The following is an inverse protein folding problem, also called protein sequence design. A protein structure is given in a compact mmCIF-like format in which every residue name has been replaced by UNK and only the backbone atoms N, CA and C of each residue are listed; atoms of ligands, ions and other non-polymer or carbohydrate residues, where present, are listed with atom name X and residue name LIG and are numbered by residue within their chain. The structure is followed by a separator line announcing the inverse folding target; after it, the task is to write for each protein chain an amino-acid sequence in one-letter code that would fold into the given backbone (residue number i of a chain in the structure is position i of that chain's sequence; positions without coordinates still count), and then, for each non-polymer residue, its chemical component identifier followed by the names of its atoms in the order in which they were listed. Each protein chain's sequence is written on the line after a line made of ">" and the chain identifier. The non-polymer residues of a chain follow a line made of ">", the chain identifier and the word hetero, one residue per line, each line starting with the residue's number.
data_IF_913482123203
#
_entry.id   IF_913482123203
#
_cell.length_a   1.000
_cell.length_b   1.000
_cell.length_c   1.000
_cell.angle_alpha   90.00
_cell.angle_beta   90.00
_cell.angle_gamma   90.00
#
_symmetry.space_group_name_H-M   'P 1'
#
loop_
_entity.id
_entity.type
_entity.pdbx_description
1 polymer ?
#
# COMPACT_ATOMS: atom_id res chain seq x y z
N UNK A 1 9.35 -73.29 14.25
CA UNK A 1 9.91 -73.84 13.04
C UNK A 1 8.73 -73.00 11.77
N UNK A 2 7.53 -72.70 11.63
CA UNK A 2 7.28 -72.14 10.49
C UNK A 2 8.07 -71.08 10.28
N UNK A 3 8.24 -69.92 11.67
CA UNK A 3 8.41 -68.81 11.04
C UNK A 3 10.18 -68.88 10.79
N UNK A 4 10.66 -69.91 11.32
CA UNK A 4 12.20 -70.53 10.88
C UNK A 4 12.61 -70.70 9.36
N UNK A 5 11.46 -71.15 8.96
CA UNK A 5 11.85 -71.62 7.53
C UNK A 5 10.78 -71.03 6.46
N UNK A 6 10.61 -69.74 6.67
CA UNK A 6 9.96 -68.87 5.91
C UNK A 6 8.39 -70.01 5.20
N UNK A 7 8.17 -70.70 6.32
CA UNK A 7 6.97 -70.58 5.79
C UNK A 7 5.28 -69.88 5.65
N UNK A 8 5.17 -69.32 4.64
CA UNK A 8 3.82 -68.84 4.16
C UNK A 8 2.63 -69.93 4.02
N UNK A 9 1.66 -69.36 4.93
CA UNK A 9 0.49 -70.13 4.90
C UNK A 9 -0.49 -69.65 3.68
N UNK A 10 -0.64 -70.95 2.61
CA UNK A 10 -2.01 -71.32 1.71
C UNK A 10 -3.02 -70.93 1.80
N UNK A 11 -3.53 -71.22 3.49
CA UNK A 11 -4.86 -71.18 3.65
C UNK A 11 -5.64 -70.20 2.98
N UNK A 12 -6.97 -70.44 2.04
CA UNK A 12 -7.90 -69.03 1.63
C UNK A 12 -8.16 -67.97 3.22
N UNK A 13 -8.16 -68.31 3.64
CA UNK A 13 -8.50 -67.47 5.35
C UNK A 13 -7.18 -66.73 5.49
N UNK A 14 -6.41 -67.04 6.02
CA UNK A 14 -5.36 -66.33 6.12
C UNK A 14 -4.63 -65.47 4.88
N UNK A 15 -4.82 -65.94 3.67
CA UNK A 15 -4.51 -64.87 2.44
C UNK A 15 -5.55 -63.84 2.47
N UNK A 16 -6.96 -64.40 3.01
CA UNK A 16 -7.54 -62.86 3.40
C UNK A 16 -7.40 -61.96 4.53
N UNK A 17 -6.91 -62.52 5.13
CA UNK A 17 -6.97 -61.51 6.56
C UNK A 17 -4.98 -60.85 6.57
N UNK A 18 -4.31 -61.64 5.68
CA UNK A 18 -3.48 -60.82 5.41
C UNK A 18 -3.23 -59.61 3.86
N UNK A 19 -4.49 -60.20 3.39
CA UNK A 19 -4.60 -59.01 2.05
C UNK A 19 -5.81 -58.07 2.55
N UNK A 20 -6.31 -58.14 3.64
CA UNK A 20 -7.01 -56.95 4.57
C UNK A 20 -6.50 -56.40 5.44
N UNK A 21 -5.34 -56.50 6.16
CA UNK A 21 -4.31 -56.18 6.67
C UNK A 21 -3.14 -54.79 6.05
N UNK A 22 -2.89 -55.70 4.92
CA UNK A 22 -2.04 -54.56 3.93
C UNK A 22 -2.77 -53.48 3.16
N UNK A 23 -4.17 -53.70 2.87
CA UNK A 23 -5.09 -53.17 2.66
C UNK A 23 -5.54 -52.22 3.42
N UNK A 24 -5.40 -52.60 4.89
CA UNK A 24 -5.76 -51.02 6.40
C UNK A 24 -4.25 -50.48 5.95
N UNK A 25 -3.42 -51.12 6.09
CA UNK A 25 -1.96 -49.96 5.93
C UNK A 25 -1.61 -49.26 5.06
N UNK A 26 -2.16 -49.27 3.73
CA UNK A 26 -2.31 -49.06 2.60
C UNK A 26 -3.07 -48.00 2.39
N UNK A 27 -3.90 -48.10 3.22
CA UNK A 27 -5.18 -47.40 3.30
C UNK A 27 -4.82 -45.73 4.26
N UNK A 28 -3.70 -45.63 4.69
CA UNK A 28 -3.13 -44.76 5.64
C UNK A 28 -2.32 -43.58 4.13
N UNK A 29 -3.78 -42.96 4.02
CA UNK A 29 -2.89 -41.55 3.40
C UNK A 29 -1.67 -41.22 3.67
N UNK A 30 -0.18 -40.87 3.27
CA UNK A 30 0.72 -40.08 3.45
C UNK A 30 0.02 -39.61 3.27
N UNK A 31 -0.40 -38.26 4.58
CA UNK A 31 -0.74 -36.77 5.02
C UNK A 31 0.42 -36.01 4.11
N UNK A 32 -0.59 -34.87 3.13
CA UNK A 32 0.68 -34.48 2.21
C UNK A 32 1.27 -32.92 2.91
N UNK A 33 1.27 -33.48 4.38
CA UNK A 33 2.28 -32.73 5.09
C UNK A 33 3.83 -32.64 4.73
N UNK A 34 4.10 -33.81 4.18
CA UNK A 34 6.12 -33.62 3.69
C UNK A 34 6.10 -32.59 2.71
N UNK A 35 5.35 -31.91 2.13
CA UNK A 35 5.41 -31.09 1.32
C UNK A 35 4.64 -29.36 1.39
N UNK A 36 3.95 -29.61 2.24
CA UNK A 36 3.02 -28.36 2.94
C UNK A 36 4.53 -27.60 3.47
N UNK A 37 4.82 -26.81 2.44
CA UNK A 37 6.15 -25.54 3.43
C UNK A 37 5.14 -24.94 4.29
N UNK A 38 5.50 -24.79 5.45
CA UNK A 38 4.55 -23.42 6.84
C UNK A 38 4.64 -22.45 6.22
N UNK A 39 3.57 -21.48 5.24
CA UNK A 39 3.59 -20.33 4.86
C UNK A 39 4.49 -19.20 5.64
N UNK A 40 5.13 -18.61 5.22
CA UNK A 40 5.51 -17.25 5.95
C UNK A 40 4.50 -16.53 6.77
N UNK A 41 4.35 -16.53 8.08
CA UNK A 41 2.82 -15.54 8.49
C UNK A 41 2.70 -14.61 7.08
N UNK A 42 1.53 -15.48 6.78
CA UNK A 42 0.52 -14.56 5.52
C UNK A 42 0.35 -12.83 6.12
N UNK A 43 1.23 -11.73 6.63
CA UNK A 43 0.87 -10.72 6.55
C UNK A 43 -0.44 -10.30 6.01
N UNK A 44 -1.49 -10.11 7.18
CA UNK A 44 -2.87 -10.61 6.75
C UNK A 44 -3.28 -9.29 6.69
N UNK A 45 -3.07 -9.21 5.04
CA UNK A 45 -3.37 -8.46 4.13
C UNK A 45 -5.10 -8.15 4.61
N UNK A 46 -5.51 -6.91 4.95
CA UNK A 46 -6.90 -6.97 5.76
C UNK A 46 -7.27 -6.46 4.40
N UNK A 47 -8.48 -7.80 4.10
CA UNK A 47 -9.29 -7.57 2.57
C UNK A 47 -10.02 -6.33 3.18
N UNK A 48 -9.99 -5.22 2.25
CA UNK A 48 -10.90 -4.32 2.00
C UNK A 48 -12.43 -4.69 2.49
N UNK A 49 -12.67 -4.28 3.37
CA UNK A 49 -13.87 -4.10 3.87
C UNK A 49 -14.69 -2.97 4.15
N UNK A 50 -15.51 -2.40 3.85
CA UNK A 50 -16.45 -0.98 3.84
C UNK A 50 -16.53 -0.91 5.52
N UNK A 51 -17.04 -1.62 6.29
CA UNK A 51 -17.38 -1.65 7.42
C UNK A 51 -15.74 -0.78 8.17
N UNK A 52 -14.77 -1.71 7.90
CA UNK A 52 -13.17 -1.37 8.64
C UNK A 52 -13.12 0.36 8.15
N UNK A 53 -13.04 0.16 6.85
CA UNK A 53 -12.74 1.76 5.92
C UNK A 53 -13.46 2.70 6.55
N UNK A 54 -14.78 2.17 6.88
CA UNK A 54 -15.69 3.68 7.17
C UNK A 54 -15.40 3.81 8.74
N UNK A 55 -15.62 3.15 9.29
CA UNK A 55 -14.93 3.12 11.09
C UNK A 55 -12.96 3.57 10.98
N UNK A 56 -11.82 3.57 10.25
CA UNK A 56 -11.13 3.96 10.76
C UNK A 56 -11.21 5.61 9.79
N UNK A 57 -11.70 5.88 8.80
CA UNK A 57 -11.98 7.22 8.24
C UNK A 57 -12.90 7.59 9.35
N UNK A 58 -13.62 7.62 9.91
CA UNK A 58 -14.49 8.31 11.14
C UNK A 58 -13.49 8.19 12.54
N UNK A 59 -12.80 7.56 12.71
CA UNK A 59 -11.70 7.93 13.65
C UNK A 59 -10.54 8.74 13.26
N UNK A 60 -10.28 8.67 11.80
CA UNK A 60 -9.13 9.91 11.54
C UNK A 60 -10.10 11.34 11.55
N UNK A 61 -11.66 11.85 11.08
CA UNK A 61 -12.11 12.84 11.50
C UNK A 61 -12.11 13.64 12.59
N UNK A 62 -12.50 12.62 12.79
CA UNK A 62 -12.54 12.96 14.70
C UNK A 62 -11.27 13.39 15.58
N UNK A 63 -10.29 12.80 15.30
CA UNK A 63 -8.95 12.75 15.75
C UNK A 63 -7.66 13.77 15.32
N UNK A 64 -8.47 14.33 13.77
CA UNK A 64 -7.72 15.40 13.28
C UNK A 64 -8.38 16.78 13.26
N UNK A 65 -9.54 16.46 14.12
CA UNK A 65 -11.25 17.73 14.01
C UNK A 65 -10.81 17.90 12.31
N UNK A 66 -10.99 17.50 11.43
CA UNK A 66 -11.58 17.58 10.02
C UNK A 66 -12.89 17.38 9.35
N UNK A 67 -12.82 18.58 8.67
CA UNK A 67 -14.35 18.77 8.52
C UNK A 67 -14.97 17.51 7.64
N UNK A 68 -16.48 17.00 8.11
CA UNK A 68 -17.06 15.91 7.41
C UNK A 68 -16.94 15.86 5.71
N UNK A 69 -17.20 17.02 5.09
CA UNK A 69 -16.81 17.41 3.76
C UNK A 69 -15.48 16.84 2.95
N UNK A 70 -14.81 16.89 4.24
CA UNK A 70 -13.17 16.59 3.66
C UNK A 70 -13.21 15.12 2.73
N UNK A 71 -14.12 13.93 3.22
CA UNK A 71 -14.58 13.05 2.58
C UNK A 71 -15.09 12.89 1.01
N UNK A 72 -15.52 14.14 0.97
CA UNK A 72 -16.25 14.04 -0.45
C UNK A 72 -15.46 14.99 -1.09
N UNK A 73 -14.31 15.56 -1.21
CA UNK A 73 -13.37 16.33 -1.79
C UNK A 73 -12.24 14.94 -2.50
N UNK A 74 -12.64 15.59 -3.96
CA UNK A 74 -11.96 14.48 -5.26
C UNK A 74 -10.54 14.27 -4.53
N UNK A 75 -9.52 15.75 -4.49
CA UNK A 75 -7.91 15.32 -3.62
C UNK A 75 -8.18 13.98 -2.62
N UNK A 76 -8.48 13.71 -1.94
CA UNK A 76 -9.08 13.04 -1.09
C UNK A 76 -8.90 11.35 -1.50
N UNK A 77 -10.36 11.73 -2.56
CA UNK A 77 -10.43 10.08 -3.37
C UNK A 77 -9.35 9.89 -4.12
N UNK A 78 -8.91 10.65 -4.65
CA UNK A 78 -7.84 10.39 -5.42
C UNK A 78 -5.95 9.32 -4.46
N UNK A 79 -6.29 10.66 -3.61
CA UNK A 79 -4.94 9.83 -2.82
C UNK A 79 -5.35 8.57 -2.45
N UNK A 80 -6.25 7.90 -1.80
CA UNK A 80 -7.14 6.60 -1.23
C UNK A 80 -6.61 5.84 -2.57
N UNK A 81 -7.57 6.11 -3.76
CA UNK A 81 -7.08 5.71 -4.76
C UNK A 81 -5.99 5.21 -5.04
N UNK A 82 -4.73 6.36 -4.89
CA UNK A 82 -3.53 5.54 -5.37
C UNK A 82 -3.06 4.98 -4.21
N UNK A 83 -3.34 4.82 -2.75
CA UNK A 83 -2.68 4.14 -1.69
C UNK A 83 -3.20 3.23 -1.76
N UNK A 84 -4.62 2.43 -2.30
CA UNK A 84 -5.19 1.43 -2.12
C UNK A 84 -4.34 0.39 -3.36
N UNK A 85 -3.81 0.78 -4.60
CA UNK A 85 -3.27 0.27 -5.38
C UNK A 85 -1.56 -0.08 -5.73
N UNK A 86 -1.48 0.77 -4.27
CA UNK A 86 0.10 0.44 -3.97
C UNK A 86 0.43 -1.11 -3.54
N UNK A 87 1.40 -1.79 -4.22
CA UNK A 87 1.90 -2.82 -4.38
C UNK A 87 2.53 -3.52 -3.14
N UNK A 88 3.15 -1.79 -2.98
CA UNK A 88 3.75 -2.10 -1.49
C UNK A 88 3.48 -0.72 -0.47
N UNK A 89 3.46 -0.91 0.71
CA UNK A 89 3.28 -0.10 1.52
C UNK A 89 3.46 1.29 1.48
N UNK A 90 2.17 2.48 1.56
CA UNK A 90 2.50 3.82 1.50
C UNK A 90 3.24 4.53 2.63
N UNK A 91 4.58 5.21 1.31
CA UNK A 91 5.37 5.91 2.41
C UNK A 91 4.79 7.28 2.60
N UNK A 92 4.41 8.05 3.88
CA UNK A 92 4.13 9.56 4.24
C UNK A 92 5.04 10.42 3.75
N UNK A 93 4.98 11.71 3.42
CA UNK A 93 5.94 12.63 3.73
C UNK A 93 5.82 13.25 4.76
N UNK A 94 6.90 13.10 5.51
CA UNK A 94 7.04 13.99 6.59
C UNK A 94 6.86 15.47 6.66
N UNK A 95 6.11 16.01 7.48
CA UNK A 95 5.36 17.61 7.49
C UNK A 95 6.42 18.56 6.91
N UNK A 96 7.81 18.64 7.20
CA UNK A 96 8.78 19.42 6.32
C UNK A 96 9.31 19.24 4.84
N UNK A 97 9.07 18.19 4.76
CA UNK A 97 9.36 17.69 3.30
C UNK A 97 8.03 18.10 2.23
N UNK A 98 6.52 17.84 2.79
CA UNK A 98 5.55 18.70 2.65
C UNK A 98 5.34 19.94 2.57
N UNK A 99 5.59 20.82 3.50
CA UNK A 99 6.06 21.99 3.31
C UNK A 99 6.86 22.57 2.66
N UNK A 100 8.23 22.15 2.10
CA UNK A 100 8.92 22.65 1.39
C UNK A 100 8.58 22.18 -0.24
N UNK A 101 8.17 20.94 -0.49
CA UNK A 101 7.19 20.72 -1.54
C UNK A 101 6.55 21.73 -1.91
N UNK A 102 5.55 22.23 -1.04
CA UNK A 102 4.15 23.26 -1.22
C UNK A 102 5.15 24.59 -1.47
N UNK A 103 5.87 24.60 -1.08
CA UNK A 103 6.25 25.77 -1.27
C UNK A 103 7.44 26.17 -2.20
N UNK A 104 7.80 24.96 -3.08
CA UNK A 104 8.84 24.95 -4.32
C UNK A 104 7.74 24.85 -5.42
N UNK A 105 6.74 24.56 -5.11
CA UNK A 105 5.36 24.39 -6.44
C UNK A 105 4.83 25.57 -6.43
N UNK A 106 4.61 26.26 -5.09
CA UNK A 106 4.03 27.66 -5.41
C UNK A 106 5.27 28.63 -6.12
N UNK A 107 6.74 28.52 -5.75
CA UNK A 107 7.35 29.52 -6.43
C UNK A 107 7.84 29.03 -8.17
N UNK A 108 7.30 27.77 -8.34
CA UNK A 108 7.30 27.52 -9.46
C UNK A 108 6.05 27.87 -10.28
N UNK A 109 4.96 27.96 -9.93
CA UNK A 109 3.57 28.84 -10.62
C UNK A 109 4.27 30.42 -10.43
N UNK A 110 4.48 31.11 -9.18
CA UNK A 110 4.96 32.09 -9.65
C UNK A 110 5.96 32.97 -10.56
N UNK A 111 7.16 31.61 -10.84
CA UNK A 111 7.53 32.18 -12.61
C UNK A 111 7.18 31.88 -13.42
N UNK A 112 6.31 31.17 -13.81
CA UNK A 112 6.14 30.67 -14.71
C UNK A 112 5.17 31.83 -15.18
N UNK A 113 4.03 32.31 -14.00
CA UNK A 113 3.38 33.69 -14.57
C UNK A 113 4.36 34.78 -14.76
N UNK A 114 5.63 35.01 -14.23
CA UNK A 114 6.40 36.13 -14.18
C UNK A 114 6.56 36.14 -15.77
N UNK A 115 7.41 35.01 -16.06
CA UNK A 115 7.41 34.29 -17.40
C UNK A 115 6.77 34.85 -18.77
N UNK A 116 5.20 34.63 -18.38
CA UNK A 116 4.35 34.80 -19.40
C UNK A 116 4.04 36.18 -19.02
N UNK A 117 4.16 36.87 -18.26
CA UNK A 117 4.02 38.44 -17.91
C UNK A 117 5.07 39.52 -19.05
N UNK A 118 6.19 38.71 -18.57
CA UNK A 118 7.54 39.61 -19.58
C UNK A 118 7.38 39.27 -21.13
N UNK A 119 7.11 37.90 -21.23
CA UNK A 119 6.77 37.51 -22.53
C UNK A 119 5.88 38.95 -23.18
N UNK A 120 4.69 38.82 -22.75
CA UNK A 120 3.40 39.55 -23.06
C UNK A 120 4.21 40.94 -23.09
N UNK A 121 4.74 41.84 -22.05
CA UNK A 121 5.54 43.09 -22.31
C UNK A 121 6.63 43.23 -23.30
N UNK A 122 6.87 42.00 -24.03
CA UNK A 122 7.69 42.00 -24.90
C UNK A 122 7.29 42.17 -26.28
N UNK A 123 5.64 41.47 -26.10
CA UNK A 123 4.89 41.54 -27.65
C UNK A 123 4.13 42.55 -27.81
N UNK A 124 3.66 43.68 -27.00
CA UNK A 124 3.17 44.87 -26.63
C UNK A 124 4.44 46.19 -26.59
N UNK A 125 5.04 46.67 -28.24
CA UNK A 125 5.10 47.57 -28.41
C UNK A 125 4.74 48.33 -27.79
N UNK A 126 4.97 49.62 -26.62
CA UNK A 126 4.65 50.54 -26.81
C UNK A 126 3.50 50.42 -25.41
N UNK A 127 3.78 50.41 -24.02
CA UNK A 127 3.67 51.74 -23.21
C UNK A 127 4.36 51.43 -21.97
N UNK A 128 5.47 52.35 -21.93
CA UNK A 128 5.65 52.68 -20.74
C UNK A 128 5.38 53.77 -20.04
N UNK A 129 4.56 53.41 -18.71
CA UNK A 129 5.05 53.86 -17.67
C UNK A 129 4.60 53.68 -16.16
N UNK A 130 4.81 53.15 -15.19
CA UNK A 130 4.59 53.35 -13.94
C UNK A 130 3.97 52.17 -13.18
N UNK A 131 5.07 51.32 -12.76
CA UNK A 131 4.49 50.13 -12.08
C UNK A 131 5.46 50.70 -10.31
N UNK A 132 4.90 50.76 -9.48
CA UNK A 132 5.23 51.78 -7.95
C UNK A 132 5.93 50.31 -7.50
N UNK A 133 6.99 50.50 -6.95
CA UNK A 133 8.19 50.64 -5.59
C UNK A 133 7.55 49.46 -4.41
N UNK A 134 6.53 48.25 -5.04
CA UNK A 134 6.17 47.43 -4.14
C UNK A 134 7.07 46.01 -3.82
N UNK A 135 8.13 45.86 -4.29
CA UNK A 135 8.95 44.71 -3.71
C UNK A 135 9.94 44.80 -3.52
N UNK A 136 10.14 46.15 -2.36
CA UNK A 136 11.18 46.68 -1.76
C UNK A 136 10.92 46.41 -0.19
N UNK A 137 11.00 45.29 0.37
CA UNK A 137 10.90 45.02 1.75
C UNK A 137 10.59 43.47 2.17
N UNK A 138 11.52 42.52 2.33
CA UNK A 138 11.59 41.86 3.47
C UNK A 138 12.95 41.00 3.02
N UNK A 139 13.95 41.09 3.99
CA UNK A 139 14.60 40.11 3.69
C UNK A 139 14.57 38.44 4.45
N UNK A 140 13.86 37.47 4.02
CA UNK A 140 13.87 36.36 4.44
C UNK A 140 15.07 35.72 5.73
N UNK A 141 14.20 35.63 6.52
CA UNK A 141 14.85 34.93 7.48
C UNK A 141 15.83 33.39 7.23
N UNK A 142 16.77 33.53 6.58
CA UNK A 142 18.02 32.07 6.81
C UNK A 142 17.59 31.43 8.08
N UNK A 143 16.96 30.50 8.53
CA UNK A 143 17.23 29.70 9.26
C UNK A 143 16.02 28.55 8.99
N UNK A 144 16.59 27.22 8.52
CA UNK A 144 16.62 26.38 9.04
C UNK A 144 18.02 25.89 9.67
N UNK A 145 17.98 25.06 11.20
CA UNK A 145 18.79 23.81 11.16
C UNK A 145 18.27 22.58 10.29
#
# INVERSE_FOLDING_TARGET
>A
WCKTNNFESMLPQDIKEQKTAVAITNVQQTSLNSHLQENPSVDIVVLYMNTVFRKATIEWLISTSQLIQAIDHLSFQKMIAVAAHAMSGVVLPNCNTTHCKIMNLFKKQMMKLKEHLLRSHAQGGWITRAWPQFIRCAPFPSMCP
#
